data_IF_262230622768
#
_entry.id   IF_262230622768
#
_cell.length_a   1.000
_cell.length_b   1.000
_cell.length_c   1.000
_cell.angle_alpha   90.00
_cell.angle_beta   90.00
_cell.angle_gamma   90.00
#
_symmetry.space_group_name_H-M   'P 1'
#
loop_
_entity.id
_entity.type
_entity.pdbx_description
1 polymer ?
#
# COMPACT_ATOMS: atom_id res chain seq x y z
N UNK A 1 13.83 -24.28 19.39
CA UNK A 1 13.27 -22.75 19.44
C UNK A 1 12.34 -22.49 18.27
N UNK A 2 11.25 -22.60 19.25
CA UNK A 2 10.12 -22.05 18.11
C UNK A 2 10.14 -20.37 18.03
N UNK A 3 10.12 -20.83 16.26
CA UNK A 3 10.34 -19.26 15.53
C UNK A 3 8.86 -18.75 15.36
N UNK A 4 8.23 -18.34 16.55
CA UNK A 4 7.51 -17.21 16.80
C UNK A 4 6.84 -16.65 15.49
N UNK A 5 6.48 -17.27 14.46
CA UNK A 5 6.02 -16.44 13.53
C UNK A 5 5.48 -15.46 14.26
N UNK A 6 5.41 -13.85 14.26
CA UNK A 6 4.97 -12.97 14.24
C UNK A 6 3.97 -13.02 13.05
N UNK A 7 2.54 -13.24 13.44
CA UNK A 7 1.44 -12.83 12.55
C UNK A 7 1.77 -11.81 11.77
N UNK A 8 2.22 -12.23 10.73
CA UNK A 8 3.08 -10.57 9.85
C UNK A 8 1.65 -10.18 9.38
N UNK A 9 1.60 -8.68 9.56
CA UNK A 9 0.48 -7.75 8.94
C UNK A 9 0.32 -8.11 7.51
N UNK A 10 0.45 -8.91 6.50
CA UNK A 10 0.61 -9.80 5.21
C UNK A 10 -0.41 -9.59 5.15
N UNK A 11 -0.77 -9.13 3.87
CA UNK A 11 -2.01 -9.04 2.94
C UNK A 11 -2.40 -10.62 2.83
N UNK A 12 -3.59 -11.00 3.12
CA UNK A 12 -3.53 -12.69 3.30
C UNK A 12 -4.32 -12.69 2.02
N UNK A 13 -5.14 -11.86 1.40
CA UNK A 13 -5.84 -12.10 -0.03
C UNK A 13 -6.41 -11.19 -0.34
N UNK A 14 -6.95 -10.75 -1.61
CA UNK A 14 -7.02 -9.78 -2.53
C UNK A 14 -8.33 -9.21 -1.31
N UNK A 15 -9.21 -10.28 -1.45
CA UNK A 15 -10.26 -9.28 -0.47
C UNK A 15 -9.93 -8.12 0.68
N UNK A 16 -8.83 -8.78 1.82
CA UNK A 16 -8.04 -7.85 2.58
C UNK A 16 -7.17 -6.69 2.26
N UNK A 17 -6.73 -6.93 0.76
CA UNK A 17 -5.78 -5.49 0.16
C UNK A 17 -6.92 -4.68 -0.29
N UNK A 18 -8.07 -5.14 -0.85
CA UNK A 18 -9.07 -3.90 -1.00
C UNK A 18 -9.47 -3.22 0.13
N UNK A 19 -10.23 -4.11 0.83
CA UNK A 19 -10.48 -3.57 2.43
C UNK A 19 -9.52 -2.52 2.78
N UNK A 20 -8.24 -2.72 3.27
CA UNK A 20 -7.54 -2.09 3.63
C UNK A 20 -7.15 -0.63 2.61
N UNK A 21 -7.08 -0.84 1.40
CA UNK A 21 -7.06 0.17 0.08
C UNK A 21 -8.64 1.20 0.24
N UNK A 22 -9.33 0.66 0.59
CA UNK A 22 -11.18 1.25 0.84
C UNK A 22 -10.95 2.19 1.57
N UNK A 23 -10.70 1.32 3.20
CA UNK A 23 -10.49 2.09 4.55
C UNK A 23 -9.56 3.34 4.34
N UNK A 24 -8.45 2.97 3.99
CA UNK A 24 -7.16 4.72 3.65
C UNK A 24 -7.66 5.54 2.67
N UNK A 25 -8.69 5.09 1.66
CA UNK A 25 -9.75 6.57 0.63
C UNK A 25 -10.61 6.84 1.94
N UNK A 26 -11.29 6.54 2.56
CA UNK A 26 -12.52 6.58 3.07
C UNK A 26 -12.16 7.42 4.42
N UNK A 27 -10.71 7.08 4.94
CA UNK A 27 -10.19 8.11 6.04
C UNK A 27 -9.54 9.20 5.67
N UNK A 28 -8.55 8.79 4.49
CA UNK A 28 -7.07 9.76 4.08
C UNK A 28 -6.50 9.35 5.19
N UNK A 29 -6.42 8.56 5.72
CA UNK A 29 -5.54 8.00 7.09
C UNK A 29 -4.47 6.78 6.38
N UNK A 30 -3.12 7.56 6.00
CA UNK A 30 -2.10 6.28 5.44
C UNK A 30 -1.44 5.25 6.43
N UNK A 31 -1.70 5.90 8.07
CA UNK A 31 -0.55 5.42 8.94
C UNK A 31 -1.06 3.69 9.08
N UNK A 32 -1.96 3.52 8.53
CA UNK A 32 -2.17 1.87 9.05
C UNK A 32 -1.48 0.72 7.71
N UNK A 33 -0.96 1.49 6.88
CA UNK A 33 -0.81 1.09 5.98
C UNK A 33 0.94 0.82 5.73
N UNK A 34 1.86 1.51 6.75
CA UNK A 34 3.18 1.52 7.14
C UNK A 34 4.07 0.22 7.57
N UNK A 35 3.51 -0.18 8.28
CA UNK A 35 3.45 -1.56 8.75
C UNK A 35 3.48 -2.80 8.01
N UNK A 36 2.67 -2.73 7.34
CA UNK A 36 2.15 -3.51 5.84
C UNK A 36 3.16 -3.65 5.02
N UNK A 37 2.81 -2.24 4.41
CA UNK A 37 4.12 -2.06 3.58
C UNK A 37 5.76 -2.60 3.84
N UNK A 38 6.14 -2.05 4.89
CA UNK A 38 6.95 -2.34 5.84
C UNK A 38 7.02 -4.03 5.84
N UNK A 39 6.44 -4.39 6.41
CA UNK A 39 6.49 -6.36 6.10
C UNK A 39 6.07 -7.11 4.35
N UNK A 40 5.63 -6.25 3.15
CA UNK A 40 5.66 -6.49 2.34
C UNK A 40 6.79 -6.13 1.22
N UNK A 41 7.57 -5.88 1.62
CA UNK A 41 9.19 -4.84 1.12
C UNK A 41 9.73 -6.07 1.18
N UNK A 42 10.24 -6.72 0.52
CA UNK A 42 11.50 -7.36 -0.04
C UNK A 42 12.75 -6.53 -0.09
N UNK A 43 13.93 -7.02 0.32
CA UNK A 43 15.21 -6.66 0.26
C UNK A 43 15.27 -5.64 -1.06
N UNK A 44 14.80 -6.64 -2.53
CA UNK A 44 15.02 -5.53 -3.47
C UNK A 44 14.00 -3.88 -3.26
N UNK A 45 13.10 -3.87 -2.97
CA UNK A 45 11.85 -2.99 -2.76
C UNK A 45 12.47 -2.14 -1.98
N UNK A 46 13.37 -2.46 -0.58
CA UNK A 46 13.82 -1.40 0.37
C UNK A 46 15.08 -0.95 -0.37
N UNK A 47 15.77 -1.03 -1.93
CA UNK A 47 16.35 -0.49 -2.50
C UNK A 47 15.63 0.63 -3.40
N UNK A 48 14.66 0.19 -4.34
CA UNK A 48 14.11 0.58 -4.60
C UNK A 48 13.41 1.53 -3.98
N UNK A 49 12.78 1.80 -2.97
CA UNK A 49 12.22 2.90 -1.74
C UNK A 49 13.23 3.40 -1.62
N UNK A 50 14.47 3.48 -1.07
CA UNK A 50 15.48 4.54 -0.83
C UNK A 50 16.13 5.17 -1.55
N UNK A 51 15.80 5.03 -3.33
CA UNK A 51 16.25 5.38 -4.58
C UNK A 51 14.85 6.06 -4.86
N UNK A 52 13.93 6.24 -4.26
CA UNK A 52 12.24 6.88 -4.62
C UNK A 52 12.37 8.25 -3.89
N UNK A 53 13.06 7.42 -2.76
CA UNK A 53 12.89 8.75 -1.49
C UNK A 53 13.89 9.99 -1.70
N UNK A 54 14.79 9.82 -3.14
CA UNK A 54 15.62 10.80 -3.15
C UNK A 54 14.88 11.67 -4.29
N UNK A 55 13.75 11.04 -5.24
CA UNK A 55 13.05 12.47 -5.85
C UNK A 55 12.31 12.81 -4.98
N UNK A 56 12.09 14.02 -5.24
CA UNK A 56 11.32 14.96 -4.12
C UNK A 56 9.71 14.79 -3.98
N UNK A 57 8.72 13.67 -4.38
CA UNK A 57 7.85 13.24 -4.47
C UNK A 57 7.95 12.65 -2.72
N UNK A 58 6.86 12.79 -2.16
CA UNK A 58 6.83 12.37 -1.04
C UNK A 58 5.95 11.14 -1.14
N UNK A 59 6.64 9.78 -0.92
CA UNK A 59 5.87 8.68 -1.69
C UNK A 59 4.33 8.21 -1.14
N UNK A 60 3.13 8.19 -2.04
CA UNK A 60 2.06 7.91 -1.37
C UNK A 60 2.12 6.12 -1.33
N UNK A 61 2.07 6.21 0.52
CA UNK A 61 1.84 5.00 0.96
C UNK A 61 0.82 4.03 0.45
N UNK A 62 -0.10 4.57 -0.32
CA UNK A 62 -1.22 3.93 -1.32
C UNK A 62 -0.88 3.58 -1.87
N UNK A 63 -0.05 4.63 -2.86
CA UNK A 63 0.58 3.77 -4.11
C UNK A 63 1.59 2.81 -4.14
N UNK A 64 2.73 3.30 -3.48
CA UNK A 64 3.52 1.99 -2.53
C UNK A 64 2.28 0.60 -2.30
N UNK A 65 1.52 0.99 -1.90
CA UNK A 65 0.58 -0.89 -1.42
C UNK A 65 0.44 -1.25 -2.50
N UNK A 66 -0.52 -0.59 -3.36
CA UNK A 66 -1.03 -0.86 -4.49
C UNK A 66 -0.29 -1.73 -5.16
N UNK A 67 0.87 -1.15 -5.75
CA UNK A 67 2.17 -1.39 -6.33
C UNK A 67 2.51 -2.59 -5.51
N UNK A 68 2.69 -3.06 -4.57
CA UNK A 68 3.27 -4.16 -4.00
C UNK A 68 2.08 -5.42 -3.82
N UNK A 69 0.85 -4.77 -3.66
CA UNK A 69 -0.11 -5.92 -4.18
C UNK A 69 -0.29 -6.37 -5.69
N UNK A 70 0.04 -5.51 -6.69
CA UNK A 70 -0.17 -6.10 -8.26
C UNK A 70 1.37 -6.75 -8.24
N UNK A 71 2.61 -6.26 -7.42
CA UNK A 71 3.31 -7.09 -7.99
C UNK A 71 3.05 -8.98 -7.31
N UNK A 72 2.61 -9.14 -5.93
CA UNK A 72 2.17 -9.81 -5.06
C UNK A 72 1.03 -11.04 -5.85
N UNK A 73 0.72 -10.57 -7.08
CA UNK A 73 -0.55 -11.04 -7.66
C UNK A 73 -1.80 -11.27 -6.89
N UNK A 74 -2.01 -9.66 -5.90
CA UNK A 74 -3.66 -9.80 -4.88
C UNK A 74 -4.43 -8.89 -5.66
N UNK A 75 -4.12 -7.68 -6.43
CA UNK A 75 -4.60 -6.89 -7.21
C UNK A 75 -4.16 -6.87 -8.54
N UNK A 76 -5.23 -6.69 -9.40
CA UNK A 76 -5.05 -6.18 -10.79
C UNK A 76 -4.55 -4.92 -11.10
N UNK A 77 -3.77 -4.88 -12.76
CA UNK A 77 -3.60 -3.31 -12.26
C UNK A 77 -4.99 -2.51 -12.87
N UNK A 78 -5.77 -2.92 -12.85
CA UNK A 78 -7.43 -2.35 -13.18
C UNK A 78 -7.87 -2.14 -11.63
N UNK A 79 -7.35 -2.84 -11.15
CA UNK A 79 -8.22 -2.47 -9.40
C UNK A 79 -6.77 -1.67 -8.86
N UNK A 80 -5.92 -1.69 -9.05
CA UNK A 80 -4.87 -0.83 -8.30
C UNK A 80 -5.50 0.75 -8.84
N UNK A 81 -5.83 0.82 -10.58
CA UNK A 81 -5.87 2.18 -11.00
C UNK A 81 -7.07 3.07 -10.37
N UNK A 82 -8.51 1.73 -10.62
CA UNK A 82 -9.59 2.39 -9.54
C UNK A 82 -9.15 2.90 -8.41
N UNK A 83 -8.69 2.09 -7.56
CA UNK A 83 -8.56 2.68 -6.53
C UNK A 83 -7.24 3.94 -6.24
N UNK A 84 -6.20 3.97 -7.16
CA UNK A 84 -5.65 5.40 -7.50
C UNK A 84 -6.31 6.32 -7.68
N UNK A 85 -7.48 6.18 -8.36
CA UNK A 85 -8.41 7.48 -8.59
C UNK A 85 -9.17 7.74 -8.13
N UNK A 86 -10.10 6.92 -7.09
CA UNK A 86 -10.78 6.68 -5.85
C UNK A 86 -10.09 7.39 -4.96
N UNK A 87 -8.57 7.21 -4.39
CA UNK A 87 -8.10 7.97 -3.56
C UNK A 87 -7.59 9.66 -3.87
N UNK A 88 -7.34 9.93 -5.26
CA UNK A 88 -7.50 10.99 -6.18
C UNK A 88 -8.58 12.03 -5.35
N UNK A 89 -9.86 11.26 -5.88
CA UNK A 89 -11.01 11.86 -5.50
C UNK A 89 -11.50 12.33 -4.31
N UNK A 90 -10.70 11.50 -3.31
CA UNK A 90 -11.24 11.46 -1.93
C UNK A 90 -10.61 12.74 -1.52
N UNK A 91 -9.72 12.79 -2.01
CA UNK A 91 -8.46 13.84 -1.44
C UNK A 91 -9.05 15.46 -1.68
N UNK A 92 -8.97 15.40 -3.10
CA UNK A 92 -9.44 16.21 -4.21
C UNK A 92 -10.98 16.98 -3.34
N UNK A 93 -12.08 15.95 -2.95
CA UNK A 93 -13.15 16.44 -2.26
C UNK A 93 -13.36 16.56 -0.99
N UNK A 94 -11.99 16.42 0.09
CA UNK A 94 -11.56 16.93 1.63
C UNK A 94 -11.07 18.29 1.10
N UNK A 95 -10.59 18.65 0.14
CA UNK A 95 -9.68 19.86 0.36
C UNK A 95 -10.61 20.96 -0.73
N UNK A 96 -11.50 20.68 -0.92
CA UNK A 96 -12.81 21.52 -1.20
C UNK A 96 -13.12 21.99 -0.32
#
# INVERSE_FOLDING_TARGET
MTVTLLESPLVADRAHALRLAKQVIKTLDQKPLEPIIAAMLTEGHKAALSAMAVSRDEPNLLEQFLVLCEEASLLSGEDCDQLGDAYVDARRARAA
#
